data_IF_281246841003
#
_entry.id   IF_281246841003
#
_cell.length_a   1.000
_cell.length_b   1.000
_cell.length_c   1.000
_cell.angle_alpha   90.00
_cell.angle_beta   90.00
_cell.angle_gamma   90.00
#
_symmetry.space_group_name_H-M   'P 1'
#
loop_
_entity.id
_entity.type
_entity.pdbx_description
1 polymer ?
#
# COMPACT_ATOMS: atom_id res chain seq x y z
N UNK A 1 12.57 3.13 0.70
CA UNK A 1 13.36 4.47 0.13
C UNK A 1 13.95 4.54 -0.88
N UNK A 2 14.68 3.56 -1.14
CA UNK A 2 15.52 4.26 -2.41
C UNK A 2 14.79 3.77 -3.71
N UNK A 3 13.80 2.95 -3.99
CA UNK A 3 13.21 2.79 -5.15
C UNK A 3 11.98 4.38 -5.46
N UNK A 4 12.06 5.00 -4.35
CA UNK A 4 10.68 5.85 -4.55
C UNK A 4 11.57 7.39 -5.32
N UNK A 5 10.67 8.29 -5.62
CA UNK A 5 11.32 9.66 -5.92
C UNK A 5 12.72 9.35 -6.79
N UNK A 6 13.10 10.80 -6.93
CA UNK A 6 14.53 11.16 -6.65
C UNK A 6 15.64 11.27 -5.69
N UNK A 7 16.72 11.26 -5.93
CA UNK A 7 17.66 11.69 -4.35
C UNK A 7 17.18 12.86 -4.09
N UNK A 8 16.90 13.42 -5.08
CA UNK A 8 16.84 15.55 -4.76
C UNK A 8 15.30 15.66 -3.58
N UNK A 9 14.46 14.90 -3.92
CA UNK A 9 13.16 14.90 -3.55
C UNK A 9 13.47 13.76 -2.46
N UNK A 10 14.35 13.38 -1.66
CA UNK A 10 14.49 11.95 -1.08
C UNK A 10 15.71 13.06 0.27
N UNK A 11 16.06 13.72 -0.03
CA UNK A 11 16.93 14.38 0.70
C UNK A 11 15.90 15.96 1.20
N UNK A 12 15.04 16.07 0.74
CA UNK A 12 13.83 16.88 1.33
C UNK A 12 12.93 16.40 1.92
N UNK A 13 12.25 15.18 1.64
CA UNK A 13 10.91 14.35 2.15
C UNK A 13 11.29 14.12 3.47
N UNK A 14 10.25 14.13 4.51
CA UNK A 14 10.14 13.76 5.57
C UNK A 14 9.02 13.02 5.58
N UNK A 15 9.55 12.50 6.43
CA UNK A 15 8.64 10.98 6.98
C UNK A 15 6.91 11.52 7.43
N UNK A 16 6.67 12.03 8.25
CA UNK A 16 5.38 12.34 8.22
C UNK A 16 4.58 13.29 7.32
N UNK A 17 5.36 13.84 6.28
CA UNK A 17 4.62 14.15 5.05
C UNK A 17 4.83 13.46 3.88
N UNK A 18 5.41 12.46 4.01
CA UNK A 18 5.65 10.77 2.67
C UNK A 18 4.46 10.25 3.10
N UNK A 19 4.10 10.06 4.48
CA UNK A 19 2.66 9.28 5.13
C UNK A 19 1.81 10.39 4.76
N UNK A 20 1.72 11.59 4.05
CA UNK A 20 0.32 12.30 4.03
C UNK A 20 0.37 13.00 2.68
N UNK A 21 1.31 12.32 1.93
CA UNK A 21 1.31 12.56 0.57
C UNK A 21 -0.02 12.14 -0.22
N UNK A 22 -0.88 13.08 -1.60
CA UNK A 22 -1.66 12.78 -1.39
C UNK A 22 -1.65 12.13 -3.14
N UNK A 23 -3.12 11.28 -3.53
CA UNK A 23 -2.70 10.62 -4.88
C UNK A 23 -2.41 11.30 -5.44
N UNK A 24 -1.96 10.86 -7.31
CA UNK A 24 -1.39 11.07 -8.47
C UNK A 24 -2.59 10.96 -9.26
N UNK A 25 -3.67 10.82 -8.97
CA UNK A 25 -4.66 10.80 -9.63
C UNK A 25 -4.91 12.32 -10.81
N UNK A 26 -4.89 11.88 -11.68
CA UNK A 26 -4.77 13.07 -12.98
C UNK A 26 -5.96 13.96 -12.85
N UNK A 27 -7.10 13.73 -12.85
CA UNK A 27 -8.23 14.21 -12.36
C UNK A 27 -8.57 14.63 -10.84
N UNK A 28 -7.95 14.39 -10.08
CA UNK A 28 -7.64 14.70 -8.42
C UNK A 28 -6.68 16.05 -9.05
N UNK A 29 -5.97 16.14 -9.74
CA UNK A 29 -4.54 17.02 -9.77
C UNK A 29 -5.13 18.35 -10.83
N UNK A 30 -5.94 17.93 -11.26
CA UNK A 30 -6.55 18.98 -12.70
C UNK A 30 -7.96 19.51 -11.89
N UNK A 31 -7.83 20.80 -11.56
CA UNK A 31 -8.45 21.58 -10.94
C UNK A 31 -10.32 21.62 -12.17
N UNK A 32 -9.99 21.53 -13.47
CA UNK A 32 -10.57 21.79 -14.35
C UNK A 32 -11.52 20.71 -14.16
N UNK A 33 -11.31 19.24 -14.14
CA UNK A 33 -12.36 18.30 -13.78
C UNK A 33 -13.08 18.40 -13.09
N UNK A 34 -14.79 18.65 -13.23
CA UNK A 34 -15.75 19.17 -12.43
C UNK A 34 -15.88 17.79 -11.10
N UNK A 35 -15.48 16.19 -11.59
CA UNK A 35 -15.88 14.99 -11.04
C UNK A 35 -14.92 14.88 -10.33
N UNK A 36 -14.37 14.87 -9.29
CA UNK A 36 -13.66 14.68 -8.38
C UNK A 36 -14.43 14.57 -6.46
N UNK A 37 -14.97 13.44 -6.12
CA UNK A 37 -15.50 13.18 -4.89
C UNK A 37 -14.68 13.67 -3.95
N UNK A 38 -13.03 13.25 -4.21
CA UNK A 38 -11.93 13.53 -3.22
C UNK A 38 -11.75 15.08 -2.83
N UNK A 39 -12.12 15.87 -3.85
CA UNK A 39 -11.96 17.42 -3.80
C UNK A 39 -13.02 18.03 -3.60
N UNK A 40 -14.69 17.62 -4.37
CA UNK A 40 -16.12 17.70 -4.38
C UNK A 40 -16.71 17.14 -3.50
N UNK A 41 -17.56 16.73 -2.73
CA UNK A 41 -18.22 15.45 -2.62
C UNK A 41 -19.28 15.71 -2.91
N UNK A 42 -19.72 14.66 -3.55
CA UNK A 42 -21.03 13.97 -4.72
C UNK A 42 -20.75 14.78 -5.75
N UNK A 43 -19.36 15.26 -6.42
CA UNK A 43 -19.21 15.48 -7.80
C UNK A 43 -18.88 14.43 -8.81
N UNK A 44 -19.39 13.28 -8.17
CA UNK A 44 -18.85 11.48 -8.87
C UNK A 44 -17.54 11.41 -9.30
N UNK A 45 -16.90 10.83 -10.02
CA UNK A 45 -15.42 10.09 -10.05
C UNK A 45 -14.92 10.76 -11.77
N UNK A 46 -14.39 10.94 -11.99
CA UNK A 46 -14.20 10.95 -13.34
C UNK A 46 -13.06 9.65 -13.66
N UNK A 47 -12.46 9.54 -13.10
CA UNK A 47 -11.38 8.37 -12.86
C UNK A 47 -11.99 6.96 -13.52
N UNK A 48 -13.50 6.71 -12.66
CA UNK A 48 -14.37 4.83 -12.71
C UNK A 48 -14.25 5.55 -14.44
N UNK A 49 -15.08 6.22 -15.16
CA UNK A 49 -15.50 6.72 -16.50
C UNK A 49 -13.85 7.00 -17.75
N UNK A 50 -13.13 7.18 -17.05
CA UNK A 50 -11.95 7.64 -17.77
C UNK A 50 -10.71 6.54 -17.85
N UNK A 51 -9.58 6.94 -18.24
CA UNK A 51 -8.54 6.44 -18.10
C UNK A 51 -7.58 6.06 -16.55
N UNK A 52 -8.16 4.80 -16.51
CA UNK A 52 -7.75 4.43 -15.03
C UNK A 52 -6.40 3.55 -14.91
N UNK A 53 -5.77 3.63 -15.73
CA UNK A 53 -4.12 2.31 -15.34
C UNK A 53 -3.67 2.92 -14.21
N UNK A 54 -3.43 3.87 -13.53
CA UNK A 54 -2.81 4.31 -12.12
C UNK A 54 -3.58 4.10 -11.22
N UNK A 55 -4.96 3.58 -11.32
CA UNK A 55 -5.72 3.70 -9.83
C UNK A 55 -5.50 2.13 -9.15
N UNK A 56 -6.44 1.92 -8.18
CA UNK A 56 -6.48 1.31 -7.37
C UNK A 56 -7.92 0.35 -7.81
N UNK A 57 -7.22 -1.13 -7.47
CA UNK A 57 -8.32 -2.09 -7.65
C UNK A 57 -8.61 -2.89 -6.11
N UNK A 58 -8.03 -2.11 -5.28
CA UNK A 58 -8.53 -2.96 -4.10
C UNK A 58 -9.09 -1.73 -2.87
N UNK A 59 -9.65 -2.12 -2.10
CA UNK A 59 -10.83 -0.80 -1.90
C UNK A 59 -11.33 0.03 -2.64
N UNK A 60 -11.32 -0.09 -3.89
CA UNK A 60 -11.81 0.97 -4.39
C UNK A 60 -13.14 0.27 -5.32
N UNK A 61 -14.06 1.69 -6.00
CA UNK A 61 -15.38 1.61 -6.37
C UNK A 61 -16.14 2.80 -6.54
N UNK A 62 -16.99 2.92 -6.76
CA UNK A 62 -17.61 3.88 -8.18
C UNK A 62 -17.43 5.37 -7.26
N UNK A 63 -17.32 5.73 -5.97
CA UNK A 63 -17.01 6.69 -5.20
C UNK A 63 -15.40 7.26 -5.43
N UNK A 64 -14.72 6.62 -4.99
CA UNK A 64 -12.84 6.98 -5.64
C UNK A 64 -12.39 5.79 -6.18
N UNK A 65 -11.54 5.63 -6.94
CA UNK A 65 -10.23 4.76 -7.30
C UNK A 65 -8.93 5.13 -7.05
N UNK A 66 -9.08 6.36 -6.23
CA UNK A 66 -7.50 7.17 -6.42
C UNK A 66 -6.93 5.90 -5.47
N UNK A 67 -5.48 5.96 -6.01
CA UNK A 67 -4.60 4.56 -4.82
C UNK A 67 -3.64 5.78 -4.04
N UNK A 68 -3.42 5.16 -2.72
CA UNK A 68 -2.36 6.00 -1.91
C UNK A 68 -0.65 5.47 -2.86
N UNK A 69 0.07 6.81 -2.77
CA UNK A 69 1.65 6.44 -3.88
C UNK A 69 3.00 5.95 -2.98
N UNK A 70 3.06 6.10 -2.07
CA UNK A 70 3.83 5.97 -0.59
C UNK A 70 4.37 4.76 -1.00
N UNK A 71 5.31 4.36 -1.32
CA UNK A 71 6.29 3.18 -1.26
C UNK A 71 6.71 2.98 0.05
N UNK A 72 7.13 4.01 1.23
CA UNK A 72 7.17 4.28 2.33
C UNK A 72 5.75 3.88 3.37
N UNK A 73 5.19 4.33 2.70
CA UNK A 73 3.36 3.31 3.90
C UNK A 73 3.25 2.11 3.44
N UNK A 74 3.68 1.41 2.64
CA UNK A 74 3.57 0.38 2.35
C UNK A 74 4.58 -0.55 2.96
N UNK A 75 5.85 -0.31 3.11
CA UNK A 75 6.37 -0.82 4.05
C UNK A 75 6.43 -0.12 5.18
N UNK A 76 5.82 0.04 5.95
CA UNK A 76 5.59 0.52 7.15
C UNK A 76 4.09 0.14 7.84
N UNK A 77 3.00 -0.43 6.84
CA UNK A 77 1.61 -0.80 7.28
C UNK A 77 2.04 -2.86 7.39
N UNK A 78 3.25 -2.91 6.52
CA UNK A 78 3.51 -4.05 6.85
C UNK A 78 4.67 -4.66 8.09
N UNK A 79 4.86 -3.18 8.51
CA UNK A 79 5.89 -3.49 9.94
C UNK A 79 5.27 -3.65 11.00
N UNK A 80 4.04 -3.11 10.99
CA UNK A 80 3.15 -2.82 12.06
C UNK A 80 3.91 -1.58 12.94
N UNK A 81 3.84 -0.71 11.58
CA UNK A 81 4.21 0.60 12.49
C UNK A 81 3.47 1.70 13.31
N UNK A 82 3.33 2.55 14.12
CA UNK A 82 3.33 2.96 15.03
C UNK A 82 3.12 4.50 14.35
N UNK A 83 2.25 5.52 14.22
CA UNK A 83 2.54 6.97 13.96
C UNK A 83 2.16 7.79 15.26
N UNK A 84 2.82 8.22 16.20
CA UNK A 84 2.56 9.27 17.24
C UNK A 84 2.15 10.62 16.80
N UNK A 85 1.43 10.67 17.14
CA UNK A 85 0.92 12.59 17.23
C UNK A 85 0.67 12.88 18.25
N UNK A 86 0.91 14.45 18.17
CA UNK A 86 0.58 15.53 19.15
C UNK A 86 -0.50 16.42 18.69
N UNK A 87 -1.46 16.57 19.42
CA UNK A 87 -2.78 17.27 19.09
C UNK A 87 -2.85 18.51 20.01
N UNK A 88 -3.47 19.48 20.19
CA UNK A 88 -3.55 20.45 21.17
C UNK A 88 -3.78 20.33 22.64
N UNK A 89 -4.58 19.56 23.05
CA UNK A 89 -4.50 18.88 24.59
C UNK A 89 -3.93 17.62 24.54
N UNK A 90 -3.41 16.98 23.58
CA UNK A 90 -3.33 15.12 24.07
C UNK A 90 -2.27 14.67 22.92
N UNK A 91 -1.07 13.58 23.38
CA UNK A 91 -0.78 13.34 22.46
C UNK A 91 -1.31 11.76 21.93
N UNK A 92 -1.32 10.87 21.60
CA UNK A 92 -1.71 9.48 21.16
C UNK A 92 -0.63 8.58 19.94
N UNK A 93 -0.31 7.37 19.89
CA UNK A 93 -0.16 6.49 19.01
C UNK A 93 -1.22 6.16 18.43
N UNK A 94 -1.16 5.98 16.79
CA UNK A 94 -2.40 5.24 15.69
C UNK A 94 -1.69 4.42 15.00
N UNK A 95 -1.79 2.78 15.37
CA UNK A 95 -1.43 2.06 14.16
C UNK A 95 -1.28 2.65 12.83
N UNK A 96 -0.25 2.24 12.60
CA UNK A 96 -0.58 2.68 10.56
C UNK A 96 -1.66 1.74 9.11
N UNK A 97 -1.88 0.66 10.24
CA UNK A 97 -2.62 0.07 9.69
C UNK A 97 -4.26 0.73 9.63
N UNK A 98 -4.49 1.21 10.84
CA UNK A 98 -5.74 1.91 10.80
C UNK A 98 -5.78 3.53 10.79
N UNK A 99 -4.75 4.15 9.81
CA UNK A 99 -4.16 5.95 10.10
C UNK A 99 -4.74 6.04 8.94
N UNK A 100 -4.73 5.34 7.55
CA UNK A 100 -5.20 5.75 6.64
C UNK A 100 -6.77 5.24 6.76
N UNK A 101 -8.02 5.73 5.82
CA UNK A 101 -9.13 5.61 5.61
C UNK A 101 -9.35 4.92 4.59
N UNK A 102 -11.07 4.06 4.25
CA UNK A 102 -11.36 3.85 2.89
C UNK A 102 -11.91 4.77 2.23
N UNK A 103 -11.65 4.84 1.05
CA UNK A 103 -12.23 6.16 -0.24
C UNK A 103 -13.67 5.84 -0.44
N UNK A 104 -14.18 4.23 0.03
CA UNK A 104 -15.73 4.07 -0.04
C UNK A 104 -16.74 5.16 0.60
N UNK A 105 -16.70 5.38 1.70
CA UNK A 105 -18.00 6.78 2.29
C UNK A 105 -17.14 7.91 1.94
N UNK A 106 -16.26 7.88 2.76
CA UNK A 106 -15.50 9.43 3.11
C UNK A 106 -14.10 10.31 1.67
N UNK A 107 -13.66 9.73 0.71
CA UNK A 107 -12.61 9.51 -0.29
C UNK A 107 -12.00 10.70 -0.27
N UNK A 108 -12.92 11.92 0.46
CA UNK A 108 -12.55 13.69 0.69
C UNK A 108 -11.82 13.68 2.70
N UNK A 109 -11.65 12.67 2.94
CA UNK A 109 -11.15 11.86 4.51
C UNK A 109 -10.13 11.06 4.00
N UNK A 110 -8.54 11.08 3.91
CA UNK A 110 -7.37 10.41 3.50
C UNK A 110 -7.22 9.61 4.85
N UNK A 111 -7.12 10.12 5.81
CA UNK A 111 -6.46 9.57 7.11
C UNK A 111 -7.17 10.55 8.11
N UNK A 112 -6.90 9.62 9.97
CA UNK A 112 -7.83 9.16 11.19
C UNK A 112 -7.26 10.69 11.76
N UNK A 113 -6.42 11.77 11.43
CA UNK A 113 -5.96 13.18 11.56
C UNK A 113 -6.76 13.88 11.72
N UNK A 114 -6.85 14.87 13.22
CA UNK A 114 -8.03 15.49 13.66
C UNK A 114 -7.11 16.72 13.48
N UNK A 115 -7.90 17.75 13.19
CA UNK A 115 -7.46 19.56 13.28
C UNK A 115 -6.63 19.60 13.87
N UNK A 116 -5.27 20.25 13.57
CA UNK A 116 -4.81 20.51 14.92
C UNK A 116 -3.51 19.44 15.47
N UNK A 117 -3.65 18.37 14.45
CA UNK A 117 -3.27 16.97 15.10
C UNK A 117 -1.58 16.98 14.13
N UNK A 118 -0.41 16.64 14.52
CA UNK A 118 0.70 16.98 13.93
C UNK A 118 1.33 15.89 13.98
N UNK A 119 1.89 14.96 13.14
CA UNK A 119 2.91 13.57 13.27
C UNK A 119 3.85 14.42 14.00
N UNK A 120 4.53 13.83 15.22
CA UNK A 120 5.94 13.97 15.60
C UNK A 120 6.42 12.88 15.16
N UNK A 121 6.29 11.72 15.43
CA UNK A 121 7.37 10.15 15.36
C UNK A 121 6.72 9.47 14.84
N UNK A 122 7.50 8.26 14.15
CA UNK A 122 6.99 7.05 13.33
C UNK A 122 8.05 5.72 14.49
N UNK A 123 7.29 4.79 15.25
CA UNK A 123 7.93 3.95 15.56
C UNK A 123 7.64 2.55 14.61
N UNK A 124 8.58 1.89 14.78
CA UNK A 124 8.57 0.25 14.62
C UNK A 124 8.60 -0.33 15.17
N UNK A 125 7.78 -1.69 15.35
CA UNK A 125 8.69 -2.54 16.45
C UNK A 125 9.39 -3.64 15.70
N UNK A 126 10.21 -3.91 16.54
CA UNK A 126 11.46 -4.94 16.16
C UNK A 126 10.60 -5.91 15.48
N UNK A 127 11.05 -6.80 14.51
CA UNK A 127 10.63 -8.40 14.20
C UNK A 127 11.52 -9.35 15.03
N UNK A 128 10.73 -10.33 15.24
CA UNK A 128 11.93 -11.39 16.29
C UNK A 128 13.22 -12.11 14.88
N UNK A 129 14.03 -12.18 15.89
CA UNK A 129 15.31 -12.87 15.33
C UNK A 129 15.11 -13.73 14.15
N UNK A 130 16.23 -13.55 13.38
CA UNK A 130 16.04 -14.53 11.99
C UNK A 130 14.88 -14.38 10.69
N UNK A 131 14.10 -12.99 11.29
CA UNK A 131 13.13 -12.26 10.19
C UNK A 131 13.88 -12.04 8.69
N UNK A 132 13.45 -12.36 8.22
CA UNK A 132 13.80 -11.76 6.57
C UNK A 132 12.69 -10.53 5.82
N UNK A 133 13.60 -9.50 5.33
CA UNK A 133 12.24 -8.47 4.68
C UNK A 133 13.03 -8.30 3.28
N UNK A 134 11.67 -7.74 2.57
CA UNK A 134 11.98 -7.03 0.88
C UNK A 134 11.16 -6.26 0.59
N UNK A 135 11.75 -5.62 -0.37
CA UNK A 135 10.19 -4.92 -0.86
C UNK A 135 10.62 -5.01 -2.55
N UNK A 136 9.57 -5.30 -3.40
CA UNK A 136 9.51 -5.02 -5.05
C UNK A 136 9.00 -4.13 -5.12
N UNK A 137 9.15 -3.21 -6.29
CA UNK A 137 8.66 -2.34 -6.80
C UNK A 137 8.47 -2.88 -8.55
N UNK A 138 7.37 -2.60 -9.12
CA UNK A 138 7.35 -2.90 -10.53
C UNK A 138 6.48 -1.65 -11.01
N UNK A 139 7.12 -1.05 -12.18
CA UNK A 139 7.23 0.16 -12.92
C UNK A 139 7.35 0.28 -14.48
N UNK A 140 7.00 1.24 -15.12
CA UNK A 140 6.97 1.52 -16.48
C UNK A 140 8.57 2.01 -16.84
N UNK A 141 9.31 2.51 -16.02
CA UNK A 141 10.83 2.70 -15.92
C UNK A 141 11.74 2.53 -15.11
N UNK A 142 12.95 2.74 -15.50
CA UNK A 142 13.92 1.63 -14.22
C UNK A 142 13.73 2.63 -13.36
N UNK A 143 13.81 3.55 -13.19
CA UNK A 143 13.45 5.08 -11.88
C UNK A 143 12.85 6.12 -12.25
N UNK A 144 12.75 7.20 -10.75
CA UNK A 144 11.40 8.37 -10.93
C UNK A 144 10.44 7.81 -11.42
N UNK A 145 9.70 6.85 -10.83
CA UNK A 145 8.45 6.74 -11.00
C UNK A 145 7.72 5.51 -9.83
N UNK A 146 6.52 5.99 -10.12
CA UNK A 146 5.30 5.80 -8.54
C UNK A 146 5.35 4.05 -8.96
N UNK A 147 5.05 3.00 -8.15
CA UNK A 147 4.77 1.47 -8.38
C UNK A 147 3.51 1.37 -9.33
N UNK A 148 3.34 0.60 -10.35
CA UNK A 148 1.98 0.15 -10.84
C UNK A 148 1.81 -1.16 -10.14
N UNK A 149 2.64 -2.04 -9.34
CA UNK A 149 2.33 -2.49 -7.81
C UNK A 149 3.68 -2.67 -7.25
N UNK A 150 3.38 -2.88 -5.91
CA UNK A 150 4.58 -3.27 -5.03
C UNK A 150 4.20 -4.40 -3.80
N UNK A 151 5.69 -4.80 -3.55
CA UNK A 151 5.35 -6.19 -2.16
C UNK A 151 6.32 -5.62 -1.50
N UNK A 152 5.73 -5.27 -0.17
CA UNK A 152 6.56 -5.40 1.10
C UNK A 152 6.34 -6.27 1.98
N UNK A 153 7.20 -7.29 2.20
CA UNK A 153 7.14 -8.75 2.83
C UNK A 153 8.30 -9.41 3.75
N UNK A 154 7.34 -9.41 5.06
CA UNK A 154 8.71 -10.39 5.99
C UNK A 154 8.04 -11.25 5.95
N UNK A 155 8.69 -12.58 6.44
CA UNK A 155 9.08 -13.70 6.81
C UNK A 155 9.63 -14.24 7.64
N UNK A 156 9.31 -14.53 8.58
CA UNK A 156 10.32 -15.58 9.65
C UNK A 156 9.73 -17.74 9.19
N UNK A 157 11.18 -18.02 8.70
CA UNK A 157 10.90 -19.33 8.10
C UNK A 157 11.79 -20.01 9.42
N UNK A 158 11.11 -21.35 9.89
CA UNK A 158 11.75 -22.24 10.59
C UNK A 158 11.18 -23.67 10.10
N UNK A 159 12.46 -24.60 10.12
CA UNK A 159 12.57 -25.65 9.32
C UNK A 159 11.39 -25.55 7.91
N UNK A 160 11.72 -25.11 7.19
CA UNK A 160 10.66 -24.93 6.50
C UNK A 160 9.33 -24.46 6.30
N UNK A 161 8.77 -24.67 7.55
CA UNK A 161 7.76 -23.19 7.93
C UNK A 161 7.55 -22.34 7.86
N UNK A 162 6.68 -21.28 7.36
CA UNK A 162 6.88 -19.94 7.80
C UNK A 162 6.11 -19.51 9.04
N UNK A 163 6.72 -19.08 10.15
CA UNK A 163 5.93 -18.94 11.61
C UNK A 163 5.55 -17.95 11.93
N UNK A 164 5.53 -16.61 10.49
CA UNK A 164 5.48 -15.47 10.59
C UNK A 164 5.16 -14.94 9.52
N UNK A 165 4.43 -14.32 8.85
CA UNK A 165 4.13 -13.35 7.56
C UNK A 165 3.66 -12.05 8.28
N UNK A 166 4.04 -11.17 7.10
CA UNK A 166 3.14 -9.77 7.10
C UNK A 166 3.66 -9.23 5.68
N UNK A 167 2.69 -9.09 5.06
CA UNK A 167 2.80 -8.68 3.92
C UNK A 167 1.74 -6.84 3.66
N UNK A 168 2.62 -6.12 2.87
CA UNK A 168 2.12 -4.83 2.18
C UNK A 168 2.30 -5.04 1.05
N UNK A 169 0.56 -4.30 0.14
CA UNK A 169 0.77 -3.85 -1.28
C UNK A 169 0.77 -2.44 -1.51
N UNK A 170 1.56 -2.45 -2.54
CA UNK A 170 1.42 -0.73 -3.06
C UNK A 170 1.27 -0.68 -4.35
N UNK A 171 0.46 0.56 -4.80
CA UNK A 171 -0.05 0.62 -6.58
C UNK A 171 -1.28 0.56 -6.32
N UNK A 172 -1.86 -0.76 -5.55
CA UNK A 172 -3.25 -1.77 -5.85
C UNK A 172 -4.27 -1.63 -5.13
N UNK A 173 -3.84 -0.82 -4.04
CA UNK A 173 -5.42 -0.58 -2.95
C UNK A 173 -5.19 1.52 -3.38
N UNK A 174 -6.53 2.01 -1.94
CA UNK A 174 -6.95 2.92 -2.04
C UNK A 174 -5.86 3.68 -1.11
N UNK A 175 -5.63 2.67 -0.10
CA UNK A 175 -4.37 3.15 1.21
C UNK A 175 -3.53 2.19 0.73
N UNK A 176 -2.25 2.03 1.76
CA UNK A 176 -1.24 1.13 1.47
C UNK A 176 -1.93 -0.26 2.25
N UNK A 177 -1.99 -1.25 1.06
CA UNK A 177 -3.14 -2.60 1.18
C UNK A 177 -2.40 -3.52 2.46
N UNK A 178 -2.73 -3.93 3.80
CA UNK A 178 -2.59 -4.80 4.68
C UNK A 178 -2.60 -6.10 3.98
N UNK A 179 -2.31 -6.60 3.49
CA UNK A 179 -3.03 -8.58 2.85
C UNK A 179 -3.09 -9.52 3.68
N UNK A 180 -4.14 -9.05 4.88
CA UNK A 180 -4.71 -10.15 5.91
C UNK A 180 -4.47 -11.59 4.95
N UNK A 181 -5.35 -11.70 4.26
CA UNK A 181 -5.80 -12.85 3.45
C UNK A 181 -4.12 -13.34 3.06
N UNK A 182 -3.15 -13.11 2.27
CA UNK A 182 -2.33 -13.67 2.24
C UNK A 182 -1.81 -14.28 3.73
N UNK A 183 -1.21 -13.29 4.51
CA UNK A 183 -0.62 -13.37 5.72
C UNK A 183 -1.43 -15.19 6.72
N UNK A 184 -2.73 -14.97 6.55
CA UNK A 184 -3.71 -16.29 7.03
C UNK A 184 -3.07 -17.33 5.85
N UNK A 185 -3.08 -17.37 5.04
CA UNK A 185 -2.27 -18.26 4.24
C UNK A 185 -1.19 -19.02 4.34
N UNK A 186 -0.20 -17.82 4.29
CA UNK A 186 1.35 -18.21 4.61
C UNK A 186 1.48 -19.01 5.82
N UNK A 187 0.73 -18.19 7.07
CA UNK A 187 1.29 -18.61 8.29
C UNK A 187 1.08 -19.70 9.00
N UNK A 188 2.15 -20.82 9.25
CA UNK A 188 1.84 -22.29 9.46
C UNK A 188 1.70 -23.34 8.18
N UNK A 189 2.00 -22.52 7.02
CA UNK A 189 2.35 -23.59 5.99
C UNK A 189 4.01 -23.51 5.30
N UNK A 190 3.92 -24.48 4.42
CA UNK A 190 5.52 -24.02 4.02
C UNK A 190 5.79 -23.63 3.23
N UNK A 191 7.39 -23.46 3.39
CA UNK A 191 7.66 -22.17 2.25
C UNK A 191 8.22 -22.95 1.01
N UNK A 192 6.58 -22.79 0.17
CA UNK A 192 6.87 -23.11 -1.36
C UNK A 192 6.01 -22.12 -3.03
N UNK A 193 6.11 -22.37 -3.74
CA UNK A 193 5.46 -21.49 -4.80
C UNK A 193 4.14 -21.92 -4.89
N UNK A 194 3.87 -23.36 -4.44
CA UNK A 194 2.24 -23.31 -4.64
C UNK A 194 1.20 -22.83 -3.68
N UNK A 195 1.97 -22.37 -2.16
CA UNK A 195 1.53 -21.65 -1.14
C UNK A 195 1.70 -20.45 -1.29
N UNK A 196 2.55 -19.75 -2.14
CA UNK A 196 2.74 -18.51 -2.62
C UNK A 196 1.72 -17.82 -3.12
N UNK A 197 1.66 -18.72 -4.43
CA UNK A 197 0.58 -18.36 -5.01
C UNK A 197 -0.84 -18.54 -4.54
N UNK A 198 -1.12 -19.35 -3.88
CA UNK A 198 -2.36 -19.41 -3.27
C UNK A 198 -2.67 -17.89 -2.07
N UNK A 199 -1.26 -17.46 -1.75
CA UNK A 199 -1.71 -16.29 -0.70
C UNK A 199 -2.07 -14.72 -1.71
N UNK A 200 -1.44 -15.28 -2.97
CA UNK A 200 -1.48 -14.34 -3.64
C UNK A 200 -3.28 -14.16 -4.41
N UNK A 201 -3.52 -15.28 -4.62
CA UNK A 201 -5.42 -15.13 -5.31
C UNK A 201 -5.78 -14.71 -4.08
N UNK A 202 -5.58 -14.99 -2.62
CA UNK A 202 -6.46 -14.90 -1.69
C UNK A 202 -6.70 -13.47 -1.15
N UNK A 203 -5.66 -12.81 -1.76
CA UNK A 203 -5.39 -11.33 -1.31
C UNK A 203 -6.01 -10.24 -2.39
N UNK A 204 -6.09 -11.10 -4.10
CA UNK A 204 -6.60 -10.37 -4.88
C UNK A 204 -8.22 -10.67 -5.57
N UNK A 205 -8.53 -11.69 -4.48
CA UNK A 205 -9.62 -12.40 -5.19
C UNK A 205 -11.10 -11.70 -5.36
N UNK A 206 -11.29 -10.19 -4.46
CA UNK A 206 -12.38 -9.62 -4.32
C UNK A 206 -11.73 -7.90 -5.00
N UNK A 207 -10.97 -8.22 -6.37
CA UNK A 207 -10.29 -7.22 -6.59
C UNK A 207 -11.33 -6.42 -7.44
N UNK A 208 -11.80 -4.97 -7.36
CA UNK A 208 -12.58 -4.45 -8.48
C UNK A 208 -12.06 -3.48 -9.15
N UNK A 209 -12.23 -3.64 -10.87
CA UNK A 209 -11.15 -3.31 -11.24
C UNK A 209 -12.46 -2.65 -12.93
N UNK A 210 -11.85 -1.64 -13.02
CA UNK A 210 -12.51 -1.13 -14.48
C UNK A 210 -11.55 -0.48 -16.01
N UNK A 211 -12.00 -0.50 -16.97
CA UNK A 211 -11.26 -0.31 -18.33
C UNK A 211 -9.78 -0.03 -17.96
N UNK A 212 -8.36 -0.55 -18.33
CA UNK A 212 -7.32 -0.28 -18.22
C UNK A 212 -6.75 -0.43 -16.39
N UNK A 213 -7.24 -1.27 -15.46
CA UNK A 213 -6.79 -1.62 -14.10
C UNK A 213 -6.52 -2.59 -14.14
N UNK A 214 -6.98 -3.90 -15.23
CA UNK A 214 -7.16 -5.41 -15.02
C UNK A 214 -5.66 -5.86 -14.84
N UNK A 215 -4.80 -5.49 -15.42
CA UNK A 215 -3.57 -5.84 -15.52
C UNK A 215 -3.01 -5.70 -14.13
N UNK A 216 -3.54 -4.80 -13.29
CA UNK A 216 -3.24 -5.38 -11.96
C UNK A 216 -3.31 -6.46 -11.21
N UNK A 217 -4.29 -7.00 -11.52
CA UNK A 217 -4.37 -8.10 -10.64
C UNK A 217 -3.37 -9.11 -11.25
N UNK A 218 -3.26 -9.66 -12.00
CA UNK A 218 -2.10 -10.63 -11.86
C UNK A 218 -0.51 -9.94 -11.80
N UNK A 219 -0.62 -8.82 -12.65
CA UNK A 219 0.78 -8.40 -11.84
C UNK A 219 1.26 -7.96 -10.72
N UNK A 220 0.36 -8.02 -9.45
CA UNK A 220 0.30 -7.89 -7.99
C UNK A 220 0.53 -9.15 -7.74
N UNK A 221 -0.30 -9.91 -8.48
CA UNK A 221 -0.37 -11.49 -7.68
C UNK A 221 1.55 -12.52 -8.25
N UNK A 222 1.84 -11.79 -9.04
CA UNK A 222 2.93 -12.00 -9.38
C UNK A 222 4.43 -11.44 -8.67
N UNK A 223 4.00 -10.04 -8.74
CA UNK A 223 4.79 -8.92 -7.88
C UNK A 223 4.94 -9.84 -6.26
N UNK A 224 4.15 -10.70 -5.70
CA UNK A 224 3.80 -10.87 -4.22
C UNK A 224 4.45 -11.88 -4.32
N UNK A 225 4.48 -13.06 -5.61
CA UNK A 225 4.97 -14.38 -5.46
C UNK A 225 6.23 -14.04 -5.56
N UNK A 226 6.59 -13.10 -6.34
CA UNK A 226 8.70 -13.04 -6.64
C UNK A 226 8.88 -12.88 -5.41
N UNK A 227 8.33 -11.78 -4.61
CA UNK A 227 9.15 -11.01 -3.41
C UNK A 227 9.44 -12.12 -2.39
N UNK A 228 7.78 -13.22 -1.90
CA UNK A 228 7.56 -14.30 -1.11
C UNK A 228 9.06 -15.29 -1.34
N UNK A 229 9.16 -15.19 -2.82
CA UNK A 229 10.32 -16.57 -3.49
C UNK A 229 11.69 -15.80 -2.97
N UNK A 230 11.88 -14.59 -3.10
CA UNK A 230 12.90 -13.71 -2.68
C UNK A 230 13.22 -13.33 -1.53
N UNK A 231 12.10 -13.41 -0.31
CA UNK A 231 13.02 -13.19 0.78
C UNK A 231 12.80 -14.53 1.71
N UNK A 232 12.03 -15.78 1.14
CA UNK A 232 11.95 -16.83 1.30
C UNK A 232 13.51 -17.84 1.23
N UNK A 233 14.18 -17.22 0.05
CA UNK A 233 14.95 -18.06 -0.54
C UNK A 233 14.64 -19.34 -1.32
N UNK A 234 13.13 -19.13 -1.65
CA UNK A 234 12.80 -20.60 -2.57
C UNK A 234 12.73 -20.43 -3.93
N UNK A 235 13.60 -21.27 -5.02
CA UNK A 235 14.03 -20.73 -5.89
C UNK A 235 12.95 -21.63 -7.12
N UNK A 236 12.45 -20.65 -8.32
CA UNK A 236 11.09 -21.34 -8.50
C UNK A 236 11.56 -22.64 -9.23
#
# INVERSE_FOLDING_TARGET
>A
LLLGASVQLRNMATIGGNLLQRTRCRYFRDPTVPECNKRAPGSGCAAVRGVARMHAVLGAGERCIALHASDLAVALVALDAVVHVQGPERSRGIPLTEFYLTADDSPERENVLEHAELITEVEIPLPPPDTRSGYLKVRDRTSYEFALTSAAVLLLVAGGTIRRARVGLGGVGTKPWRAYEAEHVLTGAPATTATFLDAAEATMRDAWTVPGTEFKVPLARRTLVRELQTVSGVIP
#
